data_IF_470609529631
#
_entry.id   IF_470609529631
#
_cell.length_a   1.000
_cell.length_b   1.000
_cell.length_c   1.000
_cell.angle_alpha   90.00
_cell.angle_beta   90.00
_cell.angle_gamma   90.00
#
_symmetry.space_group_name_H-M   'P 1'
#
loop_
_entity.id
_entity.type
_entity.pdbx_description
1 polymer ?
#
# COMPACT_ATOMS: atom_id res chain seq x y z
N UNK A 1 19.62 26.08 -41.45
CA UNK A 1 19.29 24.78 -41.22
C UNK A 1 19.59 24.36 -39.27
N UNK A 2 20.69 24.45 -39.24
CA UNK A 2 21.31 23.87 -37.77
C UNK A 2 20.68 24.68 -37.03
N UNK A 3 20.23 25.99 -36.86
CA UNK A 3 19.40 27.19 -35.78
C UNK A 3 17.73 26.70 -35.82
N UNK A 4 17.36 26.50 -37.14
CA UNK A 4 15.62 25.99 -37.08
C UNK A 4 15.58 24.91 -36.22
N UNK A 5 16.55 23.72 -36.54
CA UNK A 5 16.25 22.07 -35.62
C UNK A 5 16.39 22.41 -34.25
N UNK A 6 17.70 23.44 -34.03
CA UNK A 6 17.58 23.80 -32.29
C UNK A 6 16.40 23.95 -31.57
N UNK A 7 15.78 25.24 -32.66
CA UNK A 7 14.14 25.67 -31.80
C UNK A 7 13.61 24.64 -31.73
N UNK A 8 12.82 23.66 -32.48
CA UNK A 8 12.27 22.88 -33.03
C UNK A 8 12.54 21.46 -32.01
N UNK A 9 13.85 21.15 -31.08
CA UNK A 9 14.04 20.51 -30.20
C UNK A 9 14.00 21.20 -28.59
N UNK A 10 13.90 22.46 -29.21
CA UNK A 10 13.62 22.82 -27.51
C UNK A 10 12.13 23.12 -26.88
N UNK A 11 11.06 23.08 -28.43
CA UNK A 11 9.62 23.32 -28.10
C UNK A 11 9.20 22.11 -27.10
N UNK A 12 9.86 20.62 -27.95
CA UNK A 12 9.39 19.32 -27.58
C UNK A 12 9.68 18.74 -26.21
N UNK A 13 10.71 19.92 -25.16
CA UNK A 13 10.82 19.54 -23.92
C UNK A 13 10.00 19.53 -22.80
N UNK A 14 8.93 20.59 -22.62
CA UNK A 14 8.62 21.33 -21.81
C UNK A 14 6.73 20.55 -21.73
N UNK A 15 6.92 19.26 -21.30
CA UNK A 15 5.37 18.78 -21.19
C UNK A 15 6.23 17.66 -19.89
N UNK A 16 7.00 17.66 -19.16
CA UNK A 16 7.02 16.78 -18.04
C UNK A 16 5.80 17.19 -16.80
N UNK A 17 4.40 16.47 -17.02
CA UNK A 17 3.44 15.96 -16.02
C UNK A 17 3.59 15.59 -14.88
N UNK A 18 4.32 16.55 -13.51
CA UNK A 18 4.43 16.19 -12.53
C UNK A 18 3.04 15.62 -12.41
N UNK A 19 2.95 14.27 -12.70
CA UNK A 19 2.63 12.95 -11.61
C UNK A 19 2.47 13.35 -10.13
N UNK A 20 1.76 14.84 -9.45
CA UNK A 20 1.33 14.59 -8.22
C UNK A 20 0.63 13.43 -7.58
N UNK A 21 0.57 12.16 -7.05
CA UNK A 21 -0.26 11.22 -6.97
C UNK A 21 -1.29 11.97 -5.78
N UNK A 22 -2.60 12.12 -6.66
CA UNK A 22 -3.55 12.84 -5.26
C UNK A 22 -3.88 11.82 -4.09
N UNK A 23 -3.58 12.32 -3.30
CA UNK A 23 -4.02 11.67 -1.52
C UNK A 23 -5.43 10.72 -2.09
N UNK A 24 -5.86 10.02 -1.94
CA UNK A 24 -7.31 9.46 -1.78
C UNK A 24 -7.47 9.96 0.12
N UNK A 25 -9.10 10.40 -0.14
CA UNK A 25 -9.45 10.68 0.57
C UNK A 25 -11.32 9.90 1.18
N UNK A 26 -11.85 8.62 1.43
CA UNK A 26 -12.40 8.03 1.27
C UNK A 26 -13.71 8.54 2.71
N UNK A 27 -15.19 8.69 1.92
CA UNK A 27 -16.02 8.54 2.87
C UNK A 27 -16.08 7.44 3.74
N UNK A 28 -16.02 7.18 5.31
CA UNK A 28 -17.14 5.99 5.74
C UNK A 28 -18.14 5.53 5.17
N UNK A 29 -18.95 6.19 5.08
CA UNK A 29 -20.48 5.65 4.42
C UNK A 29 -20.52 5.06 3.78
N UNK A 30 -19.51 4.84 2.24
CA UNK A 30 -19.20 3.84 1.60
C UNK A 30 -18.37 2.89 1.65
N UNK A 31 -17.90 2.76 2.83
CA UNK A 31 -17.07 1.41 3.97
C UNK A 31 -17.79 0.08 3.14
N UNK A 32 -19.02 -0.31 3.36
CA UNK A 32 -19.79 -1.38 2.66
C UNK A 32 -19.27 -1.38 1.52
N UNK A 33 -19.48 -0.64 0.28
CA UNK A 33 -19.24 -0.56 -0.97
C UNK A 33 -17.65 -0.81 -1.27
N UNK A 34 -16.76 -0.12 -0.43
CA UNK A 34 -14.95 -0.35 -0.25
C UNK A 34 -14.98 -1.88 -0.53
N UNK A 35 -15.68 -2.14 0.89
CA UNK A 35 -15.42 -3.37 1.38
C UNK A 35 -15.70 -4.62 0.27
N UNK A 36 -16.54 -4.31 -0.02
CA UNK A 36 -17.15 -5.53 -1.33
C UNK A 36 -16.47 -5.61 -2.60
N UNK A 37 -15.78 -4.11 -2.76
CA UNK A 37 -14.58 -4.00 -4.00
C UNK A 37 -13.50 -4.77 -3.81
N UNK A 38 -12.91 -4.14 -2.56
CA UNK A 38 -11.61 -4.20 -2.30
C UNK A 38 -11.81 -6.30 -1.77
N UNK A 39 -12.71 -7.06 -1.17
CA UNK A 39 -12.94 -8.66 -1.21
C UNK A 39 -12.90 -9.40 -2.86
N UNK A 40 -13.54 -8.70 -3.65
CA UNK A 40 -13.38 -8.64 -5.36
C UNK A 40 -12.19 -8.53 -5.62
N UNK A 41 -11.24 -7.41 -5.14
CA UNK A 41 -9.98 -7.00 -6.19
C UNK A 41 -8.89 -7.58 -5.30
N UNK A 42 -9.02 -7.97 -4.43
CA UNK A 42 -7.92 -8.99 -3.44
C UNK A 42 -8.26 -10.48 -3.39
N UNK A 43 -9.30 -10.76 -4.10
CA UNK A 43 -9.66 -12.45 -3.85
C UNK A 43 -10.07 -12.78 -2.24
N UNK A 44 -10.69 -11.92 -1.08
CA UNK A 44 -10.69 -12.76 0.10
C UNK A 44 -11.62 -13.82 0.17
N UNK A 45 -11.18 -14.34 1.32
CA UNK A 45 -12.04 -15.50 1.16
C UNK A 45 -11.89 -15.70 3.12
N UNK A 46 -12.86 -15.24 3.69
CA UNK A 46 -13.69 -15.37 5.15
C UNK A 46 -14.29 -16.66 5.09
N UNK A 47 -13.68 -17.02 6.79
CA UNK A 47 -14.57 -18.68 7.42
C UNK A 47 -15.76 -19.10 7.30
N UNK A 48 -16.58 -17.71 8.11
CA UNK A 48 -17.85 -17.63 7.89
C UNK A 48 -18.40 -16.02 8.08
N UNK A 49 -19.68 -16.07 9.14
CA UNK A 49 -19.92 -14.51 8.52
C UNK A 49 -19.46 -13.53 10.28
N UNK A 50 -19.02 -14.28 11.04
CA UNK A 50 -18.40 -13.64 12.47
C UNK A 50 -16.69 -13.05 11.84
N UNK A 51 -16.27 -14.19 10.76
CA UNK A 51 -15.00 -13.52 10.77
C UNK A 51 -15.31 -12.26 9.01
N UNK A 52 -16.05 -12.26 8.27
CA UNK A 52 -16.43 -11.10 7.37
C UNK A 52 -16.36 -9.92 8.51
N UNK A 53 -17.59 -9.74 9.77
CA UNK A 53 -17.44 -8.75 10.89
C UNK A 53 -16.13 -8.25 11.15
N UNK A 54 -15.45 -9.05 11.54
CA UNK A 54 -14.16 -8.76 11.96
C UNK A 54 -13.48 -7.80 10.88
N UNK A 55 -13.28 -8.29 10.00
CA UNK A 55 -12.55 -7.90 8.90
C UNK A 55 -12.88 -6.75 8.49
N UNK A 56 -14.70 -6.48 8.46
CA UNK A 56 -15.25 -5.01 8.04
C UNK A 56 -14.80 -3.89 8.90
N UNK A 57 -14.78 -4.47 10.02
CA UNK A 57 -14.84 -3.66 11.29
C UNK A 57 -13.24 -3.12 11.28
N UNK A 58 -12.12 -4.06 10.91
CA UNK A 58 -10.93 -3.85 10.36
C UNK A 58 -10.72 -3.13 9.02
N UNK A 59 -11.30 -3.04 8.54
CA UNK A 59 -11.31 -2.33 7.10
C UNK A 59 -12.17 -0.65 7.69
N UNK A 60 -12.48 -0.55 8.06
CA UNK A 60 -13.56 0.82 8.47
C UNK A 60 -12.05 1.57 9.23
N UNK A 61 -11.63 0.83 10.19
CA UNK A 61 -10.73 1.34 11.08
C UNK A 61 -9.67 2.07 10.26
N UNK A 62 -9.31 0.88 9.30
CA UNK A 62 -7.83 1.17 7.85
C UNK A 62 -8.16 2.52 7.73
N UNK A 63 -9.22 2.37 6.67
CA UNK A 63 -9.92 3.45 5.85
C UNK A 63 -9.93 4.95 6.74
N UNK A 64 -10.14 4.93 8.14
CA UNK A 64 -9.90 6.11 9.02
C UNK A 64 -8.68 6.91 8.84
N UNK A 65 -7.73 5.35 9.22
CA UNK A 65 -6.39 5.82 9.53
C UNK A 65 -5.30 6.29 7.91
N UNK A 66 -6.16 5.51 6.87
CA UNK A 66 -5.87 6.33 5.51
C UNK A 66 -5.66 7.47 5.57
N UNK A 67 -6.92 8.03 5.57
CA UNK A 67 -7.42 9.49 5.84
C UNK A 67 -6.16 10.47 6.57
N UNK A 68 -6.44 9.66 7.51
CA UNK A 68 -5.27 10.32 8.56
C UNK A 68 -3.65 10.57 8.24
N UNK A 69 -3.83 9.53 7.85
CA UNK A 69 -2.05 9.79 7.31
C UNK A 69 -1.94 10.50 6.00
N UNK A 70 -2.88 10.60 5.31
CA UNK A 70 -2.74 11.48 4.02
C UNK A 70 -2.74 12.61 4.25
N UNK A 71 -3.77 13.00 5.39
CA UNK A 71 -4.02 14.54 5.82
C UNK A 71 -2.53 14.99 6.28
N UNK A 72 -2.02 13.87 7.40
CA UNK A 72 -0.41 14.56 7.67
C UNK A 72 1.18 14.11 7.19
N UNK A 73 1.00 12.93 6.53
CA UNK A 73 2.09 13.15 5.69
C UNK A 73 2.67 13.72 4.75
N UNK A 74 4.11 15.04 4.05
CA UNK A 74 4.10 15.24 3.27
C UNK A 74 4.62 14.25 1.77
N UNK A 75 5.02 13.36 1.93
CA UNK A 75 5.48 12.53 1.60
C UNK A 75 5.70 11.52 1.46
N UNK A 76 4.45 10.65 1.90
CA UNK A 76 3.62 9.22 1.53
C UNK A 76 2.45 9.41 1.50
N UNK A 77 1.58 8.72 0.33
CA UNK A 77 0.38 8.41 -0.16
C UNK A 77 -0.20 6.90 0.53
N UNK A 78 -1.30 7.09 1.06
CA UNK A 78 -1.78 5.65 1.65
C UNK A 78 -2.77 5.63 0.96
N UNK A 79 -3.24 3.97 0.82
CA UNK A 79 -4.70 4.10 -0.28
C UNK A 79 -5.00 2.29 0.62
N UNK A 80 -6.56 1.70 0.05
CA UNK A 80 -6.44 0.67 0.28
C UNK A 80 -5.50 -0.48 -0.84
N UNK A 81 -5.13 -1.33 0.01
CA UNK A 81 -4.60 -2.34 -0.63
C UNK A 81 -4.63 -3.96 0.28
N UNK A 82 -4.27 -4.92 -0.21
CA UNK A 82 -3.92 -6.40 0.27
C UNK A 82 -4.22 -6.10 1.91
N UNK A 83 -3.49 -5.19 2.54
CA UNK A 83 -3.80 -5.62 3.91
C UNK A 83 -5.01 -4.03 4.40
N UNK A 84 -5.63 -4.09 3.99
CA UNK A 84 -6.55 -3.20 3.78
C UNK A 84 -7.62 -3.72 5.49
N UNK A 85 -7.63 -5.00 5.48
CA UNK A 85 -8.85 -5.48 6.24
C UNK A 85 -8.14 -6.15 7.26
N UNK A 86 -6.90 -6.33 7.38
CA UNK A 86 -6.00 -6.50 8.66
C UNK A 86 -6.21 -5.95 9.86
N UNK A 87 -6.66 -7.28 10.65
CA UNK A 87 -7.11 -6.74 12.37
C UNK A 87 -5.13 -6.12 12.95
N UNK A 88 -5.50 -5.73 13.67
CA UNK A 88 -4.64 -4.98 14.65
C UNK A 88 -3.34 -6.28 14.80
N UNK A 89 -3.64 -7.80 15.77
CA UNK A 89 -3.51 -8.89 15.61
C UNK A 89 -2.80 -9.65 14.57
N UNK A 90 -3.34 -9.59 13.53
CA UNK A 90 -2.83 -9.90 12.29
C UNK A 90 -1.76 -8.72 11.38
N UNK A 91 -1.55 -7.56 11.80
CA UNK A 91 -0.58 -7.02 11.54
C UNK A 91 0.72 -7.32 12.22
N UNK A 92 0.14 -7.42 13.86
CA UNK A 92 1.42 -7.27 15.01
C UNK A 92 1.96 -8.86 14.47
N UNK A 93 1.87 -10.22 13.82
CA UNK A 93 1.90 -11.04 13.57
C UNK A 93 2.50 -11.60 12.68
N UNK A 94 2.05 -10.19 11.47
CA UNK A 94 2.69 -10.26 10.04
C UNK A 94 4.22 -9.23 10.65
N UNK A 95 4.47 -8.48 11.25
CA UNK A 95 5.20 -7.90 11.78
C UNK A 95 6.55 -8.55 12.55
N UNK A 96 6.26 -9.08 13.40
CA UNK A 96 6.90 -10.35 14.24
C UNK A 96 7.61 -11.62 13.36
N UNK A 97 6.51 -12.30 12.17
CA UNK A 97 7.36 -12.91 11.10
C UNK A 97 8.67 -11.81 10.32
N UNK A 98 8.05 -11.13 10.23
CA UNK A 98 9.09 -10.04 9.30
C UNK A 98 10.67 -10.24 9.97
N UNK A 99 10.31 -9.83 11.35
CA UNK A 99 11.59 -9.49 12.17
C UNK A 99 12.41 -10.78 12.73
N UNK A 100 11.59 -12.29 12.72
CA UNK A 100 12.28 -13.00 13.15
C UNK A 100 12.81 -13.95 11.68
N UNK A 101 12.31 -13.57 10.17
CA UNK A 101 13.03 -14.16 9.69
C UNK A 101 14.07 -12.92 8.94
N UNK A 102 13.90 -11.36 9.49
CA UNK A 102 15.00 -11.01 8.73
C UNK A 102 16.58 -11.33 9.76
N UNK A 103 16.32 -12.00 10.97
CA UNK A 103 17.25 -12.05 11.96
C UNK A 103 17.87 -13.24 11.25
N UNK A 104 16.72 -14.50 11.15
CA UNK A 104 17.41 -15.59 10.23
C UNK A 104 18.32 -15.82 8.47
N UNK A 105 17.56 -14.69 7.92
CA UNK A 105 18.37 -14.31 6.70
C UNK A 105 19.46 -14.08 6.76
N UNK A 106 20.08 -13.37 7.88
CA UNK A 106 21.38 -12.76 8.31
C UNK A 106 22.06 -13.95 8.30
N UNK A 107 21.53 -14.97 9.58
CA UNK A 107 22.46 -16.09 10.21
C UNK A 107 22.17 -17.00 8.93
N UNK A 108 21.63 -17.33 8.07
CA UNK A 108 21.71 -18.48 6.72
C UNK A 108 22.78 -17.54 5.76
N UNK A 109 23.16 -16.48 5.60
CA UNK A 109 24.11 -15.71 4.77
C UNK A 109 25.50 -16.41 5.65
N UNK A 110 25.79 -16.08 7.05
CA UNK A 110 26.75 -16.67 7.56
C UNK A 110 27.58 -17.71 7.81
N UNK A 111 26.08 -18.86 7.72
CA UNK A 111 26.40 -20.45 7.93
C UNK A 111 26.48 -21.06 6.26
N UNK A 112 26.57 -20.48 5.22
CA UNK A 112 26.70 -20.33 3.83
C UNK A 112 28.15 -20.24 3.61
N UNK A 113 28.71 -19.05 3.76
CA UNK A 113 30.05 -18.66 4.07
C UNK A 113 30.94 -19.28 4.80
N UNK A 114 30.57 -20.08 5.90
CA UNK A 114 31.56 -20.85 6.36
C UNK A 114 31.73 -22.34 5.81
N UNK A 115 31.12 -22.65 4.76
CA UNK A 115 31.22 -23.80 4.69
C UNK A 115 32.05 -23.78 2.70
N UNK A 116 32.47 -22.54 2.20
CA UNK A 116 33.18 -22.55 0.87
C UNK A 116 34.61 -22.08 1.76
#
# INVERSE_FOLDING_TARGET
>A
MKLIVFIVISVLSVFVVSANPQKPHYDLRDAPFLFLKFVRDHDRQYKNSEDVLIHFAAFITNLDDINKQNEKSSSAVFDINEFADYTKEEFEHLLAYKKKHSKYSFIKIYHLLNYC
#
